data_IF_793674466605
#
_entry.id   IF_793674466605
#
_cell.length_a   1.000
_cell.length_b   1.000
_cell.length_c   1.000
_cell.angle_alpha   90.00
_cell.angle_beta   90.00
_cell.angle_gamma   90.00
#
_symmetry.space_group_name_H-M   'P 1'
#
loop_
_entity.id
_entity.type
_entity.pdbx_description
1 polymer ?
#
# COMPACT_ATOMS: atom_id res chain seq x y z
N UNK A 1 9.84 7.04 35.40
CA UNK A 1 9.64 7.96 34.05
C UNK A 1 8.77 7.03 33.88
N UNK A 2 7.95 8.18 32.16
CA UNK A 2 6.58 8.15 32.02
C UNK A 2 7.38 6.95 30.35
N UNK A 3 6.49 5.84 30.58
CA UNK A 3 6.60 5.17 29.24
C UNK A 3 5.88 6.07 27.76
N UNK A 4 7.02 5.83 26.42
CA UNK A 4 6.37 6.16 25.46
C UNK A 4 6.57 4.95 24.39
N UNK A 5 5.29 5.34 24.02
CA UNK A 5 4.92 4.17 22.60
C UNK A 5 4.47 4.84 21.38
N UNK A 6 5.23 4.38 20.52
CA UNK A 6 4.79 4.57 19.38
C UNK A 6 3.70 4.05 18.12
N UNK A 7 3.04 4.38 17.73
CA UNK A 7 2.76 3.71 16.85
C UNK A 7 3.21 3.75 15.29
N UNK A 8 3.40 3.15 14.23
CA UNK A 8 4.20 3.36 13.50
C UNK A 8 3.44 2.52 12.18
N UNK A 9 2.91 3.37 11.09
CA UNK A 9 1.98 2.62 10.07
C UNK A 9 2.69 3.48 8.37
N UNK A 10 2.83 2.50 7.43
CA UNK A 10 3.28 3.07 6.18
C UNK A 10 2.27 3.66 5.20
N UNK A 11 2.62 5.07 4.91
CA UNK A 11 1.56 5.02 4.14
C UNK A 11 1.02 4.43 2.51
N UNK A 12 0.04 4.20 2.11
CA UNK A 12 -0.51 3.32 1.15
C UNK A 12 0.58 2.10 0.63
N UNK A 13 0.99 1.69 1.74
CA UNK A 13 2.23 0.64 1.66
C UNK A 13 2.25 -0.21 -0.05
N UNK A 14 1.18 -0.75 -0.16
CA UNK A 14 1.66 -1.59 -1.57
C UNK A 14 1.88 -0.74 -2.66
N UNK A 15 1.15 0.18 -2.86
CA UNK A 15 1.28 1.14 -3.65
C UNK A 15 2.65 2.11 -3.51
N UNK A 16 2.88 2.19 -2.23
CA UNK A 16 4.59 2.93 -2.02
C UNK A 16 5.47 2.06 -2.61
N UNK A 17 5.60 0.83 -2.44
CA UNK A 17 6.29 -0.56 -2.79
C UNK A 17 6.71 -0.14 -4.23
N UNK A 18 5.22 -0.01 -5.39
CA UNK A 18 5.50 -0.47 -6.51
C UNK A 18 6.12 1.46 -7.19
N UNK A 19 5.67 2.23 -6.41
CA UNK A 19 5.98 3.49 -6.68
C UNK A 19 7.76 3.15 -6.64
N UNK A 20 8.50 2.85 -5.40
CA UNK A 20 9.94 2.48 -5.36
C UNK A 20 10.46 2.04 -6.69
N UNK A 21 9.70 1.36 -7.05
CA UNK A 21 10.18 -0.28 -8.29
C UNK A 21 10.13 0.22 -9.14
N UNK A 22 9.08 1.74 -9.64
CA UNK A 22 8.45 2.12 -11.09
C UNK A 22 8.29 4.07 -10.64
N UNK A 23 9.17 4.51 -10.73
CA UNK A 23 9.13 6.04 -10.69
C UNK A 23 8.33 6.55 -11.00
N UNK A 24 7.79 5.63 -12.71
CA UNK A 24 6.88 6.54 -13.40
C UNK A 24 5.40 6.43 -12.97
N UNK A 25 5.06 5.81 -11.98
CA UNK A 25 3.58 5.73 -11.06
C UNK A 25 3.49 6.47 -10.29
N UNK A 26 4.56 7.67 -9.99
CA UNK A 26 4.55 8.47 -9.00
C UNK A 26 3.10 9.76 -9.51
N UNK A 27 2.65 10.07 -9.15
CA UNK A 27 1.78 11.40 -9.61
C UNK A 27 0.89 10.87 -10.42
N UNK A 28 0.27 9.56 -10.25
CA UNK A 28 -0.70 8.86 -10.85
C UNK A 28 -2.03 8.36 -10.20
N UNK A 29 -3.18 8.02 -10.65
CA UNK A 29 -3.92 6.89 -10.07
C UNK A 29 -3.31 5.79 -10.60
N UNK A 30 -2.98 5.30 -9.04
CA UNK A 30 -2.59 3.36 -9.24
C UNK A 30 -3.39 2.82 -8.22
N UNK A 31 -3.75 1.67 -8.65
CA UNK A 31 -4.79 0.35 -7.83
C UNK A 31 -3.89 -0.44 -7.42
N UNK A 32 -3.81 -1.00 -6.39
CA UNK A 32 -3.20 -2.52 -6.27
C UNK A 32 -4.53 -3.40 -5.96
N UNK A 33 -4.56 -4.42 -6.51
CA UNK A 33 -5.84 -5.92 -6.52
C UNK A 33 -5.69 -6.35 -7.03
N UNK A 34 -5.38 -6.17 -8.31
CA UNK A 34 -5.29 -6.93 -9.51
C UNK A 34 -5.94 -6.65 -10.88
N UNK A 35 -7.24 -6.86 -12.20
CA UNK A 35 -7.41 -6.51 -13.04
C UNK A 35 -8.79 -6.16 -12.58
N UNK A 36 -9.65 -5.35 -13.16
CA UNK A 36 -11.12 -4.93 -12.90
C UNK A 36 -11.90 -5.54 -13.41
N UNK A 37 -12.02 -6.62 -14.71
CA UNK A 37 -12.44 -7.42 -15.42
C UNK A 37 -12.84 -8.74 -14.36
N UNK A 38 -11.67 -9.35 -13.52
CA UNK A 38 -11.84 -10.02 -12.33
C UNK A 38 -12.04 -9.78 -10.58
N UNK A 39 -13.32 -10.84 -10.50
CA UNK A 39 -13.31 -10.17 -9.06
C UNK A 39 -12.25 -10.71 -8.35
N UNK A 40 -12.79 -9.03 -7.60
CA UNK A 40 -11.57 -9.12 -6.30
C UNK A 40 -11.89 -7.37 -6.05
N UNK A 41 -10.56 -7.27 -4.83
CA UNK A 41 -11.05 -5.63 -4.18
C UNK A 41 -9.57 -4.97 -4.19
N UNK A 42 -10.10 -4.16 -3.92
CA UNK A 42 -8.35 -2.90 -3.98
C UNK A 42 -8.19 -3.32 -2.54
N UNK A 43 -6.83 -3.54 -2.78
CA UNK A 43 -5.75 -4.32 -1.68
C UNK A 43 -5.11 -2.27 -0.99
N UNK A 44 -4.90 -1.75 -2.23
CA UNK A 44 -4.21 -0.41 -1.83
C UNK A 44 -4.49 0.90 -3.06
N UNK A 45 -4.89 2.10 -2.74
CA UNK A 45 -4.42 2.60 -3.56
C UNK A 45 -3.92 4.06 -2.73
N UNK A 46 -3.51 4.74 -4.24
CA UNK A 46 -2.20 5.97 -4.30
C UNK A 46 -3.65 6.73 -3.28
N UNK A 47 -2.88 7.95 -3.48
CA UNK A 47 -3.63 9.40 -3.30
C UNK A 47 -4.35 9.94 -3.92
N UNK A 48 -3.72 10.09 -5.23
CA UNK A 48 -4.12 10.03 -6.54
C UNK A 48 -5.53 9.55 -6.66
N UNK A 49 -5.38 8.02 -6.57
CA UNK A 49 -6.78 7.32 -6.56
C UNK A 49 -7.92 7.54 -5.61
N UNK A 50 -7.41 7.72 -4.12
CA UNK A 50 -8.59 8.21 -3.21
C UNK A 50 -9.37 9.41 -3.39
N UNK A 51 -8.39 10.04 -4.90
CA UNK A 51 -9.04 11.85 -4.48
C UNK A 51 -10.21 11.29 -5.85
N UNK A 52 -10.43 10.42 -6.30
CA UNK A 52 -11.34 9.58 -7.06
C UNK A 52 -12.86 9.01 -6.23
N UNK A 53 -12.50 8.78 -5.25
CA UNK A 53 -13.35 8.40 -3.96
C UNK A 53 -12.87 6.48 -4.15
N UNK A 54 -11.54 6.30 -4.52
CA UNK A 54 -11.53 5.09 -4.51
C UNK A 54 -10.53 4.55 -3.03
N UNK A 55 -11.21 3.07 -2.80
CA UNK A 55 -10.58 2.97 -1.26
C UNK A 55 -10.28 1.43 -0.92
N UNK A 56 -9.65 1.37 -0.22
CA UNK A 56 -9.29 -0.02 0.08
C UNK A 56 -10.43 -1.23 0.48
N UNK A 57 -10.71 -2.35 -0.10
CA UNK A 57 -11.39 -3.30 0.09
C UNK A 57 -12.96 -3.00 -1.01
N UNK A 58 -12.82 -1.87 -2.16
CA UNK A 58 -13.86 -1.32 -2.90
C UNK A 58 -13.95 -2.56 -3.87
N UNK A 59 -15.05 -2.71 -4.27
CA UNK A 59 -14.41 -3.49 -5.51
C UNK A 59 -14.03 -3.25 -7.26
N UNK A 60 -13.36 -3.90 -7.40
CA UNK A 60 -12.08 -3.53 -8.62
C UNK A 60 -12.73 -2.80 -9.55
N UNK A 61 -14.05 -3.49 -9.77
CA UNK A 61 -14.99 -3.35 -11.05
C UNK A 61 -15.31 -1.34 -10.51
N UNK A 62 -16.13 -1.34 -9.31
CA UNK A 62 -16.41 0.12 -8.77
C UNK A 62 -14.73 0.84 -8.94
N UNK A 63 -13.93 0.69 -8.45
CA UNK A 63 -13.01 1.34 -8.48
C UNK A 63 -12.49 1.70 -9.99
N UNK A 64 -12.83 0.72 -11.29
CA UNK A 64 -12.46 1.49 -12.63
C UNK A 64 -13.33 2.33 -12.90
N UNK A 65 -14.70 2.28 -12.32
CA UNK A 65 -15.58 3.25 -12.87
C UNK A 65 -15.53 4.66 -12.48
N UNK A 66 -15.33 4.53 -11.42
CA UNK A 66 -14.64 5.56 -10.45
C UNK A 66 -13.43 6.27 -10.59
N UNK A 67 -11.88 5.64 -11.02
CA UNK A 67 -11.14 6.65 -12.19
C UNK A 67 -10.94 5.09 -13.27
N UNK A 68 -11.57 5.53 -14.17
CA UNK A 68 -11.38 4.72 -15.33
C UNK A 68 -9.87 4.75 -16.10
N UNK A 69 -9.31 5.94 -15.47
CA UNK A 69 -7.22 6.24 -15.90
C UNK A 69 -6.49 5.51 -14.74
N UNK A 70 -7.13 5.04 -13.77
CA UNK A 70 -6.05 4.26 -13.19
C UNK A 70 -5.35 3.22 -13.48
N UNK A 71 -4.16 3.42 -12.89
CA UNK A 71 -3.09 1.75 -13.50
C UNK A 71 -3.26 0.69 -12.52
N UNK A 72 -4.11 0.14 -12.86
CA UNK A 72 -4.03 -1.53 -12.05
C UNK A 72 -2.87 -2.18 -11.91
N UNK A 73 -2.81 -2.71 -10.55
CA UNK A 73 -1.63 -3.67 -10.50
C UNK A 73 -2.16 -4.87 -10.06
N UNK A 74 -1.73 -5.99 -10.32
CA UNK A 74 -1.72 -7.48 -9.92
C UNK A 74 -0.49 -7.35 -8.35
N UNK A 75 -1.35 -7.27 -7.29
CA UNK A 75 -0.10 -7.66 -5.87
C UNK A 75 1.10 -8.43 -6.06
N UNK A 76 2.28 -7.96 -5.53
CA UNK A 76 3.53 -9.00 -5.31
C UNK A 76 3.92 -8.80 -4.37
N UNK A 77 3.24 -9.82 -3.39
CA UNK A 77 2.85 -9.96 -1.59
C UNK A 77 5.01 -10.12 -0.95
N UNK A 78 5.29 -11.07 -2.04
CA UNK A 78 7.13 -11.37 -1.97
C UNK A 78 7.51 -9.58 -2.15
N UNK A 79 7.37 -9.07 -2.88
CA UNK A 79 7.94 -7.75 -2.67
C UNK A 79 7.46 -6.96 -1.30
N UNK A 80 6.29 -7.28 -1.13
CA UNK A 80 5.56 -5.90 0.21
C UNK A 80 6.38 -7.34 1.36
N UNK A 81 6.41 -8.07 1.66
CA UNK A 81 7.11 -8.80 3.10
C UNK A 81 9.02 -8.24 2.52
N UNK A 82 9.36 -8.49 1.36
CA UNK A 82 10.50 -7.70 1.56
C UNK A 82 11.41 -6.17 1.89
N UNK A 83 10.06 -5.55 1.67
CA UNK A 83 9.74 -4.09 2.53
C UNK A 83 9.67 -4.09 3.38
N UNK A 84 8.78 -4.70 4.34
CA UNK A 84 8.32 -4.71 5.73
C UNK A 84 9.80 -5.11 6.40
N UNK A 85 10.37 -6.32 6.01
CA UNK A 85 11.07 -6.53 6.77
C UNK A 85 12.57 -5.65 6.89
N UNK A 86 12.47 -4.71 5.98
CA UNK A 86 13.99 -3.89 5.21
C UNK A 86 13.39 -2.89 6.59
N UNK A 87 11.70 -2.39 6.19
CA UNK A 87 11.82 -1.51 7.13
C UNK A 87 11.92 -1.52 8.82
N UNK A 88 11.40 -3.13 8.94
CA UNK A 88 11.44 -3.64 10.64
C UNK A 88 13.01 -3.26 11.29
N UNK A 89 13.72 -3.97 10.46
CA UNK A 89 15.00 -3.95 10.08
C UNK A 89 15.58 -2.34 10.65
N UNK A 90 15.40 -1.23 10.21
CA UNK A 90 15.43 0.04 10.45
C UNK A 90 15.17 0.20 12.15
N UNK A 91 13.44 -0.22 11.86
CA UNK A 91 13.09 -0.08 13.72
C UNK A 91 13.89 -0.64 14.59
N UNK A 92 14.17 -1.48 14.17
CA UNK A 92 15.27 -2.21 15.26
C UNK A 92 16.75 -1.63 15.80
N UNK A 93 17.09 -0.61 14.98
CA UNK A 93 18.22 0.44 15.35
C UNK A 93 17.96 1.14 16.38
N UNK A 94 16.56 1.75 16.58
CA UNK A 94 16.37 2.38 17.34
C UNK A 94 15.68 1.99 18.71
N UNK A 95 14.99 1.20 18.86
CA UNK A 95 14.38 0.09 19.78
C UNK A 95 14.58 -1.51 19.88
N UNK A 96 14.70 -2.18 21.02
CA UNK A 96 14.87 -3.83 21.15
C UNK A 96 13.10 -4.25 21.29
N UNK A 97 12.33 -3.11 21.65
CA UNK A 97 10.79 -3.34 21.78
C UNK A 97 9.66 -3.09 20.10
N UNK A 98 9.47 -4.27 20.01
CA UNK A 98 8.52 -4.10 18.17
C UNK A 98 7.89 -5.25 18.72
N UNK A 99 6.62 -4.54 18.10
CA UNK A 99 5.39 -5.55 18.42
C UNK A 99 4.70 -5.22 16.75
N UNK A 100 5.06 -6.21 15.69
CA UNK A 100 4.75 -5.74 14.77
C UNK A 100 2.89 -6.58 14.37
N UNK A 101 1.99 -5.62 14.11
CA UNK A 101 0.47 -6.19 14.19
C UNK A 101 0.51 -6.81 12.57
N UNK A 102 1.14 -6.05 11.64
CA UNK A 102 0.74 -5.84 10.32
C UNK A 102 2.28 -6.34 8.83
N UNK A 103 2.28 -6.46 8.10
CA UNK A 103 2.96 -6.15 7.16
C UNK A 103 3.82 -4.79 6.83
N UNK A 104 2.80 -3.48 6.87
CA UNK A 104 2.98 -2.31 7.52
C UNK A 104 3.49 -2.07 8.87
#
# INVERSE_FOLDING_TARGET
MTRRIMHIDLDAFFVSVEQVLKPELRGKPVVVGGKPDRRGVVAAASYEARAYGVHSAMPLLTASRLCPQAIFIEGNYKRYQQASAKFMAILGDFSPYLEPMGID
#
